data_IF_791134845787
#
_entry.id   IF_791134845787
#
_cell.length_a   1.000
_cell.length_b   1.000
_cell.length_c   1.000
_cell.angle_alpha   90.00
_cell.angle_beta   90.00
_cell.angle_gamma   90.00
#
_symmetry.space_group_name_H-M   'P 1'
#
loop_
_entity.id
_entity.type
_entity.pdbx_description
1 polymer ?
#
# COMPACT_ATOMS: atom_id res chain seq x y z
N UNK A 1 14.55 -13.20 -10.35
CA UNK A 1 14.24 -13.57 -10.82
C UNK A 1 12.62 -14.11 -10.57
N UNK A 2 12.65 -14.76 -9.03
CA UNK A 2 11.33 -15.19 -8.76
C UNK A 2 10.22 -14.30 -8.75
N UNK A 3 10.14 -12.91 -8.53
CA UNK A 3 9.23 -11.88 -8.59
C UNK A 3 8.53 -11.99 -9.80
N UNK A 4 9.45 -12.03 -10.64
CA UNK A 4 9.25 -11.83 -12.29
C UNK A 4 8.43 -13.39 -12.50
N UNK A 5 8.88 -14.16 -12.18
CA UNK A 5 8.16 -15.54 -12.81
C UNK A 5 6.59 -15.23 -12.04
N UNK A 6 6.16 -15.27 -11.03
CA UNK A 6 5.23 -15.07 -10.43
C UNK A 6 4.43 -14.61 -11.28
N UNK A 7 5.28 -13.20 -11.29
CA UNK A 7 4.41 -11.79 -11.95
C UNK A 7 3.79 -12.34 -13.59
N UNK A 8 4.49 -12.91 -14.37
CA UNK A 8 4.11 -13.67 -15.51
C UNK A 8 3.51 -14.90 -15.94
N UNK A 9 3.55 -15.97 -14.80
CA UNK A 9 2.95 -16.70 -14.39
C UNK A 9 1.14 -16.22 -14.46
N UNK A 10 0.82 -15.11 -13.70
CA UNK A 10 -0.24 -14.77 -13.43
C UNK A 10 -0.89 -14.23 -14.54
N UNK A 11 -0.20 -13.51 -15.30
CA UNK A 11 -0.51 -12.38 -16.09
C UNK A 11 -0.42 -13.33 -17.47
N UNK A 12 -0.10 -14.63 -17.59
CA UNK A 12 -0.50 -15.34 -18.52
C UNK A 12 -1.87 -15.85 -18.42
N UNK A 13 -2.43 -16.12 -17.44
CA UNK A 13 -3.43 -16.33 -16.80
C UNK A 13 -4.94 -15.03 -17.14
N UNK A 14 -4.05 -13.94 -17.38
CA UNK A 14 -4.99 -12.72 -16.96
C UNK A 14 -5.15 -12.39 -15.54
N UNK A 15 -4.65 -12.88 -14.65
CA UNK A 15 -5.03 -12.63 -13.20
C UNK A 15 -3.48 -11.23 -12.16
N UNK A 16 -4.04 -10.24 -12.41
CA UNK A 16 -3.55 -9.86 -11.34
C UNK A 16 -2.73 -10.04 -9.79
N UNK A 17 -1.18 -9.24 -9.85
CA UNK A 17 -0.56 -10.02 -8.77
C UNK A 17 -0.67 -8.65 -7.80
N UNK A 18 -0.62 -8.78 -6.33
CA UNK A 18 -0.53 -7.99 -5.10
C UNK A 18 0.78 -8.12 -4.51
N UNK A 19 1.19 -7.20 -3.92
CA UNK A 19 2.76 -7.66 -3.12
C UNK A 19 2.44 -6.75 -2.07
N UNK A 20 2.92 -7.04 -1.29
CA UNK A 20 3.95 -6.73 0.38
C UNK A 20 4.32 -6.10 0.19
N UNK A 21 4.65 -4.98 0.44
CA UNK A 21 5.87 -4.11 0.00
C UNK A 21 5.80 -2.99 1.19
N UNK A 22 7.28 -2.97 2.17
CA UNK A 22 7.31 -2.26 3.54
C UNK A 22 9.02 -1.54 3.44
N UNK A 23 9.26 -1.68 2.10
CA UNK A 23 10.34 -0.70 1.80
C UNK A 23 10.14 -0.10 0.23
N UNK A 24 11.00 1.27 0.26
CA UNK A 24 10.52 2.39 -0.64
C UNK A 24 12.04 1.00 -2.05
N UNK A 25 12.75 0.32 -2.06
CA UNK A 25 13.24 -0.36 -2.72
C UNK A 25 12.21 -1.93 -3.24
N UNK A 26 11.85 -2.26 -2.38
CA UNK A 26 10.77 -3.16 -3.21
C UNK A 26 9.65 -3.02 -3.33
N UNK A 27 9.13 -1.54 -3.43
CA UNK A 27 7.83 -0.85 -3.97
C UNK A 27 8.69 -0.63 -5.71
N UNK A 28 9.80 0.11 -5.78
CA UNK A 28 10.42 0.44 -6.73
C UNK A 28 10.44 -0.71 -7.39
N UNK A 29 11.06 -1.85 -7.10
CA UNK A 29 11.04 -3.11 -7.88
C UNK A 29 10.14 -3.64 -8.24
N UNK A 30 8.92 -3.90 -7.10
CA UNK A 30 7.66 -4.47 -8.17
C UNK A 30 6.97 -3.56 -8.68
N UNK A 31 7.01 -2.24 -8.56
CA UNK A 31 7.25 -1.48 -10.16
C UNK A 31 7.30 -1.57 -10.83
N UNK A 32 8.55 -1.27 -11.30
CA UNK A 32 9.11 -2.25 -12.32
C UNK A 32 9.18 -3.18 -12.80
N UNK A 33 8.48 -4.24 -12.07
CA UNK A 33 7.69 -5.23 -12.75
C UNK A 33 6.49 -5.58 -13.03
N UNK A 34 5.76 -4.38 -13.06
CA UNK A 34 4.56 -4.44 -13.54
C UNK A 34 3.43 -5.22 -12.36
N UNK A 35 3.46 -4.76 -11.18
CA UNK A 35 2.29 -5.52 -10.62
C UNK A 35 1.08 -5.05 -10.51
N UNK A 36 0.17 -5.45 -10.25
CA UNK A 36 -1.56 -4.98 -9.76
C UNK A 36 -1.52 -4.40 -8.97
N UNK A 37 -0.85 -4.75 -7.60
CA UNK A 37 -1.17 -3.64 -6.38
C UNK A 37 -0.28 -3.51 -5.67
N UNK A 38 0.42 -2.56 -4.93
CA UNK A 38 1.19 -2.65 -3.92
C UNK A 38 0.59 -2.34 -2.81
N UNK A 39 0.66 -3.27 -1.43
CA UNK A 39 0.07 -3.18 -0.37
C UNK A 39 1.17 -2.24 0.73
N UNK A 40 0.53 -1.54 1.20
CA UNK A 40 1.54 -0.89 2.07
C UNK A 40 2.16 0.28 1.58
N UNK A 41 2.71 -0.03 0.78
CA UNK A 41 3.81 1.01 0.07
C UNK A 41 4.59 1.92 1.20
N UNK A 42 4.96 1.46 1.76
CA UNK A 42 6.10 2.75 2.79
C UNK A 42 7.03 1.97 3.33
N UNK A 43 7.29 2.45 4.18
CA UNK A 43 8.82 1.82 4.73
C UNK A 43 8.81 1.98 6.37
N UNK A 44 9.55 0.61 7.03
CA UNK A 44 8.71 0.81 8.58
C UNK A 44 10.35 1.68 9.29
N UNK A 45 11.61 1.65 8.39
CA UNK A 45 12.42 2.46 8.76
C UNK A 45 12.68 4.45 8.39
N UNK A 46 11.11 5.05 7.62
CA UNK A 46 9.95 6.19 7.83
C UNK A 46 11.00 6.79 6.46
N UNK A 47 11.29 6.06 5.30
CA UNK A 47 11.56 6.58 3.91
C UNK A 47 9.76 6.45 3.52
N UNK A 48 9.69 7.47 2.63
CA UNK A 48 8.23 8.04 2.12
C UNK A 48 8.23 7.59 0.52
N UNK A 49 7.19 6.79 -0.27
CA UNK A 49 7.42 6.58 -1.58
C UNK A 49 7.50 8.28 -2.35
N UNK A 50 8.46 8.32 -2.93
CA UNK A 50 8.53 8.93 -3.85
C UNK A 50 7.96 9.29 -5.10
N UNK A 51 8.08 10.45 -5.96
CA UNK A 51 7.33 10.88 -6.88
C UNK A 51 7.76 10.19 -7.86
N UNK A 52 8.82 9.81 -7.96
CA UNK A 52 9.23 8.74 -9.72
C UNK A 52 8.51 7.60 -9.28
N UNK A 53 9.05 7.20 -8.53
CA UNK A 53 7.98 5.59 -8.31
C UNK A 53 6.31 5.51 -8.17
N UNK A 54 5.38 6.77 -7.83
CA UNK A 54 4.45 6.96 -7.79
C UNK A 54 3.87 7.33 -9.19
N UNK A 55 4.61 8.50 -10.01
CA UNK A 55 4.54 8.32 -11.60
C UNK A 55 4.47 7.13 -12.32
N UNK A 56 5.42 5.97 -11.76
CA UNK A 56 5.56 5.22 -12.48
C UNK A 56 4.36 4.38 -12.10
N UNK A 57 3.72 4.26 -11.15
CA UNK A 57 2.26 3.50 -10.52
C UNK A 57 1.31 3.70 -11.32
N UNK A 58 1.11 4.96 -11.53
CA UNK A 58 -0.10 5.65 -11.77
C UNK A 58 0.13 5.25 -13.12
N UNK A 59 1.26 5.70 -14.38
CA UNK A 59 1.24 4.93 -15.73
C UNK A 59 0.97 4.03 -16.28
N UNK A 60 1.45 2.70 -15.31
CA UNK A 60 1.37 1.32 -15.25
C UNK A 60 -0.06 0.92 -14.78
N UNK A 61 -0.98 2.28 -14.09
CA UNK A 61 -2.05 1.72 -13.63
C UNK A 61 -2.30 0.34 -12.62
N UNK A 62 -1.15 0.65 -11.49
CA UNK A 62 -0.59 -0.48 -10.45
C UNK A 62 -1.51 0.98 -9.43
N UNK A 63 -2.23 0.18 -8.48
CA UNK A 63 -2.74 0.44 -7.47
C UNK A 63 -2.20 0.78 -6.02
N UNK A 64 -2.66 1.42 -4.97
CA UNK A 64 -1.76 1.11 -3.48
C UNK A 64 -3.11 0.91 -2.73
N UNK A 65 -2.51 0.11 -1.50
CA UNK A 65 -3.16 -0.07 -0.43
C UNK A 65 -3.00 0.28 0.69
N UNK A 66 -3.04 1.57 1.03
CA UNK A 66 -2.13 1.80 1.97
C UNK A 66 -2.24 1.20 3.67
N UNK A 67 -3.37 0.65 3.90
CA UNK A 67 -4.20 0.03 4.85
C UNK A 67 -3.54 0.55 6.37
N UNK A 68 -3.87 1.61 6.00
CA UNK A 68 -3.32 3.10 7.39
C UNK A 68 -3.98 2.95 8.96
N UNK A 69 -5.32 1.88 9.04
CA UNK A 69 -5.58 1.71 10.04
C UNK A 69 -4.55 0.40 10.90
N UNK A 70 -4.25 -0.04 10.23
CA UNK A 70 -3.38 -1.57 10.77
C UNK A 70 -2.32 -1.27 11.47
N UNK A 71 -1.38 -0.13 11.30
CA UNK A 71 -0.42 1.19 12.07
C UNK A 71 -0.71 1.30 13.88
N UNK A 72 -2.15 1.61 14.01
CA UNK A 72 -2.84 2.01 15.77
C UNK A 72 -2.83 0.67 15.91
N UNK A 73 -2.60 -0.48 15.51
CA UNK A 73 -1.70 -1.75 16.52
C UNK A 73 -1.10 -1.42 17.69
N UNK A 74 0.03 -1.07 16.73
CA UNK A 74 1.06 -0.89 17.57
C UNK A 74 1.48 0.40 18.48
N UNK A 75 0.77 1.62 17.88
CA UNK A 75 0.57 2.77 18.33
C UNK A 75 -0.22 2.83 20.01
N UNK A 76 0.59 3.81 20.66
CA UNK A 76 -0.32 4.17 21.83
C UNK A 76 -1.85 4.79 21.63
N UNK A 77 -2.74 5.30 22.17
CA UNK A 77 -3.97 5.58 22.51
C UNK A 77 -3.51 7.17 21.99
N UNK A 78 -4.03 7.75 21.02
CA UNK A 78 -3.78 9.42 20.89
C UNK A 78 -2.44 9.56 20.31
N UNK A 79 -1.93 8.13 20.08
CA UNK A 79 -0.58 9.28 19.11
C UNK A 79 -1.13 8.71 17.66
N UNK A 80 -0.39 9.80 16.99
CA UNK A 80 -0.57 9.96 15.33
C UNK A 80 0.19 9.09 14.54
N UNK A 81 -0.66 8.94 13.19
CA UNK A 81 0.56 8.00 12.47
C UNK A 81 1.68 8.61 11.72
N UNK A 82 2.89 7.91 11.58
CA UNK A 82 3.80 8.42 11.17
C UNK A 82 3.55 9.67 9.86
N UNK A 83 4.19 10.88 10.55
CA UNK A 83 4.26 11.62 8.93
C UNK A 83 4.78 11.24 7.46
N UNK A 84 5.87 10.74 7.24
CA UNK A 84 6.29 9.60 6.51
C UNK A 84 4.91 8.62 5.57
N UNK A 85 4.69 7.99 6.33
CA UNK A 85 3.08 7.33 6.04
C UNK A 85 2.23 8.21 5.09
N UNK A 86 1.60 9.38 5.81
CA UNK A 86 1.07 10.65 5.54
C UNK A 86 1.00 11.72 3.77
N UNK A 87 2.11 11.65 3.98
CA UNK A 87 3.52 12.20 2.83
C UNK A 87 3.12 11.12 1.40
N UNK A 88 3.77 9.93 1.84
CA UNK A 88 4.21 8.81 1.22
C UNK A 88 2.61 8.54 0.29
N UNK A 89 1.11 8.45 0.75
CA UNK A 89 0.02 8.12 0.14
C UNK A 89 -0.50 9.46 -0.34
N UNK A 90 -0.49 10.74 0.59
CA UNK A 90 -1.20 11.53 0.01
C UNK A 90 -0.25 12.23 -1.52
N UNK A 91 1.45 11.35 -1.79
CA UNK A 91 2.24 11.93 -2.58
C UNK A 91 1.57 11.43 -4.23
N UNK A 92 1.32 9.65 -3.20
CA UNK A 92 0.12 8.37 -4.62
C UNK A 92 -0.39 9.32 -5.28
N UNK A 93 -1.92 9.69 -4.43
CA UNK A 93 -3.01 10.29 -5.14
C UNK A 93 -2.94 11.64 -5.88
N UNK A 94 -1.62 12.36 -5.41
CA UNK A 94 -1.03 13.55 -6.23
C UNK A 94 -0.73 13.15 -7.60
N UNK A 95 0.05 12.52 -7.55
CA UNK A 95 0.38 11.55 -9.12
C UNK A 95 -0.15 10.83 -9.73
N UNK A 96 -1.52 10.55 -9.13
CA UNK A 96 -2.70 9.51 -10.03
C UNK A 96 -2.88 8.16 -9.92
N UNK A 97 -1.85 8.23 -8.73
CA UNK A 97 -1.98 6.68 -8.14
C UNK A 97 -3.49 6.12 -7.91
N UNK A 98 -4.10 5.18 -8.42
CA UNK A 98 -5.43 4.78 -7.83
C UNK A 98 -5.06 4.04 -6.25
N UNK A 99 -5.90 4.18 -5.63
CA UNK A 99 -6.14 4.00 -3.69
C UNK A 99 -7.31 3.12 -3.91
N UNK A 100 -6.49 1.93 -3.55
CA UNK A 100 -8.08 0.69 -2.96
C UNK A 100 -7.65 0.87 -1.23
N UNK A 101 -9.44 0.50 -0.87
CA UNK A 101 -9.40 0.41 0.13
C UNK A 101 -9.14 -0.75 0.98
N UNK A 102 -8.64 -1.11 1.41
CA UNK A 102 -7.81 -2.40 2.48
C UNK A 102 -7.26 -1.57 3.69
N UNK A 103 -7.31 -3.05 5.13
CA UNK A 103 -7.14 -2.71 6.00
C UNK A 103 -6.01 -3.54 6.26
N UNK A 104 -5.71 -4.65 5.88
CA UNK A 104 -5.00 -5.59 6.57
C UNK A 104 -5.71 -6.09 7.84
N UNK A 105 -6.64 -6.29 8.26
CA UNK A 105 -7.49 -6.49 9.20
C UNK A 105 -7.64 -8.09 9.30
N UNK A 106 -7.73 -9.26 9.69
CA UNK A 106 -7.40 -10.48 9.76
C UNK A 106 -9.11 -11.02 10.39
N UNK A 107 -10.23 -10.16 10.95
CA UNK A 107 -11.43 -10.32 11.57
C UNK A 107 -11.15 -11.43 12.53
N UNK A 108 -10.16 -11.19 13.87
CA UNK A 108 -10.20 -11.57 15.03
C UNK A 108 -10.81 -10.60 16.01
N UNK A 109 -10.63 -11.47 17.34
CA UNK A 109 -10.45 -10.83 18.51
C UNK A 109 -9.89 -8.82 18.75
N UNK A 110 -8.36 -9.08 18.28
CA UNK A 110 -7.95 -8.01 17.81
C UNK A 110 -8.47 -6.79 16.62
N UNK A 111 -8.28 -7.52 15.85
CA UNK A 111 -8.75 -6.91 14.61
C UNK A 111 -10.35 -7.10 14.25
N UNK A 112 -11.32 -6.47 15.06
CA UNK A 112 -12.75 -7.18 15.09
C UNK A 112 -13.75 -6.63 13.10
N UNK A 113 -14.58 -7.35 12.85
CA UNK A 113 -14.84 -7.04 11.37
C UNK A 113 -16.05 -5.40 11.47
N UNK A 114 -15.36 -4.51 10.60
CA UNK A 114 -16.11 -3.11 10.16
C UNK A 114 -15.06 -2.35 11.03
N UNK A 115 -15.03 -2.36 12.17
CA UNK A 115 -13.99 -1.28 13.02
C UNK A 115 -12.66 -0.92 12.13
N UNK A 116 -11.95 -2.03 11.46
CA UNK A 116 -11.05 -1.32 10.40
C UNK A 116 -11.51 -0.88 9.60
N UNK A 117 -12.31 -1.32 8.87
CA UNK A 117 -12.45 -0.47 7.68
C UNK A 117 -13.17 0.64 7.81
N UNK A 118 -14.50 1.15 8.74
CA UNK A 118 -14.39 2.33 9.18
C UNK A 118 -13.61 3.22 9.12
N UNK A 119 -12.38 2.51 10.33
CA UNK A 119 -11.29 3.54 10.48
C UNK A 119 -10.37 3.97 9.09
N UNK A 120 -10.30 3.12 8.23
CA UNK A 120 -9.64 3.65 7.43
C UNK A 120 -9.78 4.20 5.76
N UNK A 121 -11.74 3.89 6.14
CA UNK A 121 -12.31 5.07 5.02
C UNK A 121 -12.27 6.64 5.72
N UNK A 122 -12.10 6.59 6.78
CA UNK A 122 -12.21 7.71 7.47
C UNK A 122 -10.57 8.47 7.46
N UNK A 123 -9.54 7.85 7.39
CA UNK A 123 -8.12 8.10 7.39
C UNK A 123 -7.88 8.48 5.84
N UNK A 124 -8.50 8.04 4.74
CA UNK A 124 -8.20 7.94 3.68
C UNK A 124 -8.95 9.33 3.42
N UNK A 125 -9.85 10.01 3.82
CA UNK A 125 -10.51 11.34 3.74
C UNK A 125 -10.35 12.34 4.68
N UNK A 126 -8.80 12.43 5.74
CA UNK A 126 -8.11 13.32 6.52
C UNK A 126 -6.99 13.91 5.78
#
# INVERSE_FOLDING_TARGET
>A
EEMRTIIDEAHMVGLPVMCHAESLQSVKTIVELGVGSVEHGDNEEGDELDEETCRKMAEKNIFLTPTLSIYFLEMKAGEKLPQYLINGWKRAIKSGVKILLGTDAWADPITPYGKYNVGEIKLLVD
#
